data_IF_937026495065
#
_entry.id   IF_937026495065
#
_cell.length_a   1.000
_cell.length_b   1.000
_cell.length_c   1.000
_cell.angle_alpha   90.00
_cell.angle_beta   90.00
_cell.angle_gamma   90.00
#
_symmetry.space_group_name_H-M   'P 1'
#
loop_
_entity.id
_entity.type
_entity.pdbx_description
1 polymer ?
#
# COMPACT_ATOMS: atom_id res chain seq x y z
N UNK A 1 -0.29 28.90 -5.41
CA UNK A 1 -1.33 28.13 -4.82
C UNK A 1 -0.87 28.06 -3.36
N UNK A 2 0.70 27.44 -2.67
CA UNK A 2 0.86 27.13 -1.50
C UNK A 2 0.63 28.91 -0.71
N UNK A 3 1.14 29.96 -1.01
CA UNK A 3 0.98 30.96 -0.62
C UNK A 3 -0.18 31.36 0.45
N UNK A 4 -1.25 30.88 0.14
CA UNK A 4 -2.86 30.81 0.34
C UNK A 4 -3.30 30.14 1.24
N UNK A 5 -2.31 28.80 1.63
CA UNK A 5 -2.64 27.89 2.62
C UNK A 5 -2.10 28.28 4.11
N UNK A 6 -1.18 28.53 3.55
CA UNK A 6 -0.06 29.14 5.04
C UNK A 6 -0.50 30.82 5.52
N UNK A 7 -1.46 30.91 4.84
CA UNK A 7 -2.12 32.33 6.29
C UNK A 7 -2.89 31.93 6.98
N UNK A 8 -3.10 33.01 7.68
CA UNK A 8 -3.58 32.57 9.07
C UNK A 8 -5.36 31.89 8.84
N UNK A 9 -6.17 32.30 7.52
CA UNK A 9 -7.11 31.45 7.50
C UNK A 9 -7.40 30.04 7.16
N UNK A 10 -5.92 29.59 6.49
CA UNK A 10 -5.58 27.99 6.47
C UNK A 10 -5.22 27.43 7.16
N UNK A 11 -4.66 28.14 8.58
CA UNK A 11 -4.05 27.26 9.79
C UNK A 11 -5.46 27.24 10.17
N UNK A 12 -6.88 28.03 10.29
CA UNK A 12 -7.66 28.46 11.24
C UNK A 12 -8.80 27.11 10.59
N UNK A 13 -9.30 27.10 9.17
CA UNK A 13 -9.39 25.72 8.94
C UNK A 13 -8.77 24.68 9.14
N UNK A 14 -7.56 24.70 9.32
CA UNK A 14 -7.28 23.42 9.06
C UNK A 14 -7.28 22.96 10.89
N UNK A 15 -7.01 23.92 11.24
CA UNK A 15 -7.19 23.44 12.93
C UNK A 15 -8.73 23.17 12.94
N UNK A 16 -9.84 23.86 12.78
CA UNK A 16 -10.76 23.54 12.64
C UNK A 16 -11.38 22.37 12.44
N UNK A 17 -10.75 21.52 11.14
CA UNK A 17 -10.86 20.31 10.46
C UNK A 17 -10.13 19.38 11.67
N UNK A 18 -9.26 19.60 11.87
CA UNK A 18 -8.73 18.65 12.62
C UNK A 18 -9.54 18.81 13.79
N UNK A 19 -10.12 19.46 14.49
CA UNK A 19 -10.82 19.26 15.76
C UNK A 19 -12.09 18.21 15.57
N UNK A 20 -12.76 18.86 14.42
CA UNK A 20 -13.93 18.26 13.88
C UNK A 20 -13.33 16.42 14.09
N UNK A 21 -12.04 16.01 13.21
CA UNK A 21 -11.93 14.57 13.12
C UNK A 21 -11.33 14.17 14.97
N UNK A 22 -10.74 15.40 15.95
CA UNK A 22 -10.81 14.50 17.20
C UNK A 22 -12.03 14.22 17.87
N UNK A 23 -13.12 15.25 17.46
CA UNK A 23 -14.08 14.63 18.14
C UNK A 23 -14.94 13.60 17.99
N UNK A 24 -14.18 12.26 16.89
CA UNK A 24 -14.21 11.15 16.97
C UNK A 24 -13.92 10.32 18.73
N UNK A 25 -13.03 11.01 19.11
CA UNK A 25 -12.60 10.55 20.77
C UNK A 25 -13.84 10.40 21.60
N UNK A 26 -14.58 11.47 21.30
CA UNK A 26 -15.76 11.83 22.32
C UNK A 26 -16.81 10.49 21.96
N UNK A 27 -16.84 9.75 21.00
CA UNK A 27 -17.89 9.50 20.21
C UNK A 27 -18.39 9.59 18.69
N UNK A 28 -19.67 9.14 18.64
CA UNK A 28 -20.15 9.42 17.17
C UNK A 28 -20.79 10.89 17.33
N UNK A 29 -20.48 12.04 17.08
CA UNK A 29 -20.51 13.36 16.99
C UNK A 29 -20.98 13.64 15.81
N UNK A 30 -21.88 14.53 14.88
CA UNK A 30 -22.77 14.97 13.96
C UNK A 30 -21.30 15.45 13.20
N UNK A 31 -20.11 16.39 14.08
CA UNK A 31 -18.82 16.94 13.74
C UNK A 31 -18.10 16.25 12.55
N UNK A 32 -17.98 14.84 13.46
CA UNK A 32 -16.47 14.25 12.88
C UNK A 32 -17.20 13.38 11.27
N UNK A 33 -19.10 13.05 11.74
CA UNK A 33 -19.41 12.60 10.26
C UNK A 33 -19.35 13.60 9.03
N UNK A 34 -19.03 15.01 9.56
CA UNK A 34 -19.13 16.12 8.82
C UNK A 34 -18.09 16.16 8.00
N UNK A 35 -17.17 16.20 9.19
CA UNK A 35 -15.50 16.19 8.21
C UNK A 35 -14.90 15.01 7.75
N UNK A 36 -15.80 13.89 7.90
CA UNK A 36 -15.31 12.62 7.11
C UNK A 36 -16.42 12.56 5.74
N UNK A 37 -17.33 13.42 5.55
CA UNK A 37 -18.01 13.41 3.72
C UNK A 37 -16.94 14.79 3.62
N UNK A 38 -16.65 15.46 4.27
CA UNK A 38 -16.09 16.44 3.15
C UNK A 38 -15.08 15.69 2.76
N UNK A 39 -14.13 15.13 3.48
CA UNK A 39 -12.68 14.59 3.17
C UNK A 39 -12.61 13.38 2.16
N UNK A 40 -14.16 12.32 2.20
CA UNK A 40 -14.34 11.43 1.33
C UNK A 40 -14.79 11.83 0.30
N UNK A 41 -15.51 13.49 0.18
CA UNK A 41 -16.27 14.42 -0.97
C UNK A 41 -14.68 14.69 -2.04
N UNK A 42 -14.22 15.26 -1.23
CA UNK A 42 -12.83 16.01 -1.96
C UNK A 42 -11.77 15.16 -2.45
N UNK A 43 -11.55 14.00 -1.77
CA UNK A 43 -10.83 12.93 -2.25
C UNK A 43 -11.64 11.97 -3.88
N UNK A 44 -12.69 11.96 -3.45
CA UNK A 44 -13.42 11.83 -4.94
C UNK A 44 -13.32 12.51 -5.99
N UNK A 45 -13.79 13.76 -5.81
CA UNK A 45 -13.67 15.11 -6.80
C UNK A 45 -12.37 15.37 -7.11
N UNK A 46 -11.37 15.16 -6.54
CA UNK A 46 -10.09 14.92 -6.78
C UNK A 46 -9.54 14.23 -7.80
N UNK A 47 -9.89 12.57 -7.27
CA UNK A 47 -9.73 11.68 -8.07
C UNK A 47 -10.29 11.82 -9.39
N UNK A 48 -11.44 12.02 -9.47
CA UNK A 48 -12.40 12.65 -10.66
C UNK A 48 -11.74 13.51 -11.66
N UNK A 49 -11.16 14.40 -11.16
CA UNK A 49 -10.70 15.27 -12.09
C UNK A 49 -9.05 14.65 -12.57
N UNK A 50 -8.47 14.61 -11.79
CA UNK A 50 -7.06 13.41 -12.18
C UNK A 50 -7.54 12.60 -13.23
N UNK A 51 -8.71 12.01 -13.16
CA UNK A 51 -8.65 10.85 -13.86
C UNK A 51 -8.93 11.65 -15.47
N UNK A 52 -10.19 12.62 -15.15
CA UNK A 52 -10.35 13.23 -16.65
C UNK A 52 -9.54 13.98 -16.71
N UNK A 53 -8.60 14.73 -16.29
CA UNK A 53 -7.57 15.38 -16.82
C UNK A 53 -6.08 14.86 -17.64
N UNK A 54 -5.58 13.83 -16.59
CA UNK A 54 -4.60 13.06 -16.70
C UNK A 54 -4.75 11.72 -17.62
N UNK A 55 -6.09 11.21 -17.61
CA UNK A 55 -5.97 10.32 -18.30
C UNK A 55 -7.05 10.24 -19.68
N UNK A 56 -8.43 10.65 -18.92
CA UNK A 56 -9.74 10.56 -19.90
C UNK A 56 -9.05 11.07 -21.56
N UNK A 57 -8.75 12.53 -21.11
CA UNK A 57 -8.59 13.50 -22.04
C UNK A 57 -7.36 13.23 -22.85
N UNK A 58 -6.48 13.01 -22.20
CA UNK A 58 -4.99 13.09 -23.18
C UNK A 58 -4.70 11.37 -23.50
N UNK A 59 -5.11 10.45 -22.52
CA UNK A 59 -4.95 9.31 -23.26
C UNK A 59 -6.32 8.65 -24.03
N UNK A 60 -7.03 8.75 -23.97
CA UNK A 60 -8.37 8.03 -24.78
C UNK A 60 -8.76 9.50 -26.07
N UNK A 61 -8.93 10.28 -25.42
CA UNK A 61 -9.99 11.63 -26.79
C UNK A 61 -9.26 12.12 -27.49
N UNK A 62 -8.03 12.61 -27.40
CA UNK A 62 -7.19 13.44 -27.88
C UNK A 62 -6.96 12.66 -29.24
N UNK A 63 -6.14 11.31 -28.49
CA UNK A 63 -5.18 10.53 -29.85
C UNK A 63 -6.67 10.04 -30.82
N UNK A 64 -8.05 9.61 -30.62
CA UNK A 64 -9.20 9.10 -31.55
C UNK A 64 -9.70 10.04 -31.79
N UNK A 65 -9.53 11.61 -31.56
CA UNK A 65 -10.23 12.40 -32.24
C UNK A 65 -9.02 12.73 -33.34
N UNK A 66 -7.50 12.71 -33.36
CA UNK A 66 -6.65 13.40 -34.10
C UNK A 66 -6.55 12.10 -35.26
N UNK A 67 -6.56 11.15 -34.49
CA UNK A 67 -5.61 10.30 -35.96
C UNK A 67 -7.04 8.64 -35.24
N UNK A 68 -8.29 8.80 -35.55
CA UNK A 68 -9.22 7.63 -35.69
C UNK A 68 -8.67 6.91 -35.55
N UNK A 69 -8.04 6.41 -37.43
CA UNK A 69 -7.56 4.87 -37.62
C UNK A 69 -6.50 4.05 -37.31
N UNK A 70 -5.59 5.11 -37.12
CA UNK A 70 -4.23 4.60 -36.37
C UNK A 70 -4.74 4.06 -34.88
N UNK A 71 -5.80 4.42 -34.17
CA UNK A 71 -5.87 4.49 -32.55
C UNK A 71 -7.58 3.49 -32.30
N UNK A 72 -8.01 2.94 -33.28
CA UNK A 72 -9.40 2.27 -33.27
C UNK A 72 -9.60 1.23 -31.76
N UNK A 73 -7.86 1.00 -31.51
CA UNK A 73 -8.05 0.01 -29.90
C UNK A 73 -8.29 0.94 -28.76
N UNK A 74 -8.35 1.95 -29.20
CA UNK A 74 -8.60 2.79 -27.79
C UNK A 74 -10.14 3.16 -28.11
N UNK A 75 -11.10 2.56 -29.10
CA UNK A 75 -12.38 2.48 -28.91
C UNK A 75 -12.92 1.36 -28.13
N UNK A 76 -12.50 0.64 -27.66
CA UNK A 76 -12.59 -0.51 -26.27
C UNK A 76 -12.79 0.15 -25.24
N UNK A 77 -11.51 0.50 -24.56
CA UNK A 77 -11.51 1.47 -23.45
C UNK A 77 -12.74 2.54 -23.52
N UNK A 78 -12.83 3.03 -24.51
CA UNK A 78 -14.12 4.65 -24.32
C UNK A 78 -15.57 3.40 -24.47
N UNK A 79 -15.79 2.42 -25.20
CA UNK A 79 -16.97 1.56 -25.11
C UNK A 79 -17.14 1.07 -23.76
N UNK A 80 -15.95 0.33 -22.75
CA UNK A 80 -16.00 -0.24 -21.68
C UNK A 80 -16.39 1.10 -20.47
N UNK A 81 -15.57 2.70 -20.83
CA UNK A 81 -15.98 3.67 -19.91
C UNK A 81 -17.01 3.80 -20.17
N UNK A 82 -18.14 3.71 -21.29
CA UNK A 82 -19.24 4.32 -21.18
C UNK A 82 -20.42 3.16 -20.60
N UNK A 83 -20.07 2.04 -20.66
CA UNK A 83 -20.56 0.73 -19.98
C UNK A 83 -21.07 1.08 -18.51
N UNK A 84 -19.50 1.58 -17.71
CA UNK A 84 -19.67 2.14 -16.47
C UNK A 84 -20.55 3.18 -16.43
N UNK A 85 -21.06 4.05 -16.88
CA UNK A 85 -21.86 5.20 -16.88
C UNK A 85 -23.14 4.50 -16.90
N UNK A 86 -23.36 3.17 -17.05
CA UNK A 86 -24.90 2.80 -17.18
C UNK A 86 -24.58 1.86 -15.58
N UNK A 87 -24.30 2.18 -14.66
CA UNK A 87 -24.14 1.29 -13.54
C UNK A 87 -25.39 2.69 -12.58
N UNK A 88 -24.91 3.87 -13.13
CA UNK A 88 -25.74 4.77 -12.49
C UNK A 88 -27.67 4.34 -12.20
N UNK A 89 -27.93 3.68 -12.89
CA UNK A 89 -29.20 3.07 -12.75
C UNK A 89 -29.07 1.34 -12.23
N UNK A 90 -29.77 0.76 -10.86
CA UNK A 90 -30.05 -0.36 -11.25
C UNK A 90 -30.22 -1.47 -11.98
N UNK A 91 -31.00 -1.07 -12.73
CA UNK A 91 -31.72 -2.07 -14.14
C UNK A 91 -30.77 -2.32 -15.06
N UNK A 92 -29.72 -1.29 -15.06
CA UNK A 92 -29.17 -2.11 -16.31
C UNK A 92 -27.32 -2.17 -15.97
N UNK A 93 -27.13 -1.93 -14.72
CA UNK A 93 -25.90 -2.52 -13.87
C UNK A 93 -25.28 -3.90 -14.52
N UNK A 94 -26.25 -4.74 -15.31
CA UNK A 94 -25.36 -6.10 -15.49
C UNK A 94 -24.46 -5.73 -16.63
N UNK A 95 -24.80 -5.22 -17.30
CA UNK A 95 -23.82 -4.32 -18.42
C UNK A 95 -22.42 -3.64 -17.87
N UNK A 96 -22.92 -2.96 -16.88
CA UNK A 96 -21.95 -2.37 -16.17
C UNK A 96 -20.36 -3.36 -15.11
N UNK A 97 -21.23 -4.52 -14.84
CA UNK A 97 -20.08 -5.34 -14.25
C UNK A 97 -19.34 -6.01 -14.98
N UNK A 98 -19.53 -6.30 -16.16
CA UNK A 98 -18.56 -6.54 -16.96
C UNK A 98 -17.19 -5.55 -17.40
N UNK A 99 -17.58 -4.11 -17.14
CA UNK A 99 -16.81 -3.18 -17.25
C UNK A 99 -15.73 -3.32 -15.37
N UNK A 100 -16.42 -3.07 -14.85
CA UNK A 100 -16.18 -3.73 -13.26
C UNK A 100 -15.28 -4.63 -13.25
N UNK A 101 -15.85 -5.79 -13.62
CA UNK A 101 -15.27 -7.00 -13.82
C UNK A 101 -13.76 -6.97 -14.86
N UNK A 102 -13.46 -5.91 -15.78
CA UNK A 102 -12.26 -5.83 -16.62
C UNK A 102 -11.64 -5.00 -15.54
N UNK A 103 -11.78 -3.80 -15.02
CA UNK A 103 -11.29 -2.89 -14.24
C UNK A 103 -10.23 -3.52 -13.23
N UNK A 104 -11.27 -4.51 -12.36
CA UNK A 104 -10.61 -5.03 -11.29
C UNK A 104 -9.81 -6.27 -11.62
N UNK A 105 -10.22 -7.04 -12.92
CA UNK A 105 -8.97 -8.30 -13.44
C UNK A 105 -7.82 -7.12 -13.37
N UNK A 106 -7.80 -6.30 -14.77
CA UNK A 106 -6.26 -5.67 -14.48
C UNK A 106 -5.66 -4.89 -13.10
N UNK A 107 -6.56 -4.56 -12.52
CA UNK A 107 -5.89 -4.20 -11.01
C UNK A 107 -5.45 -4.90 -9.80
N UNK A 108 -6.18 -6.31 -10.07
CA UNK A 108 -5.58 -7.86 -9.58
C UNK A 108 -4.31 -8.22 -10.27
N UNK A 109 -4.16 -7.89 -12.13
CA UNK A 109 -3.08 -8.08 -12.46
C UNK A 109 -1.55 -7.42 -12.26
N UNK A 110 -1.91 -6.25 -12.14
CA UNK A 110 -0.87 -5.07 -11.93
C UNK A 110 -0.50 -5.50 -10.40
N UNK A 111 -1.23 -5.47 -9.28
CA UNK A 111 -1.42 -5.54 -8.12
C UNK A 111 -0.46 -7.21 -7.81
N UNK A 112 -0.56 -8.04 -8.47
CA UNK A 112 0.17 -9.29 -8.39
C UNK A 112 1.55 -9.24 -8.94
N UNK A 113 1.27 -8.93 -10.59
CA UNK A 113 2.78 -8.66 -10.92
C UNK A 113 3.81 -7.87 -11.09
N UNK A 114 3.09 -6.35 -10.09
CA UNK A 114 3.93 -5.23 -9.30
C UNK A 114 4.66 -5.73 -7.74
N UNK A 115 3.76 -6.49 -7.55
CA UNK A 115 3.98 -7.45 -6.13
C UNK A 115 5.46 -8.55 -6.64
N UNK A 116 5.46 -8.83 -7.44
CA UNK A 116 6.65 -9.67 -7.94
C UNK A 116 7.77 -9.30 -8.84
N UNK A 117 7.20 -8.38 -9.31
CA UNK A 117 8.36 -8.32 -9.42
C UNK A 117 9.41 -7.26 -9.12
N UNK A 118 8.49 -5.88 -8.33
CA UNK A 118 9.10 -5.19 -7.11
C UNK A 118 9.61 -6.07 -6.18
N UNK A 119 8.97 -6.78 -5.64
CA UNK A 119 9.22 -7.82 -4.13
C UNK A 119 10.38 -9.04 -4.40
N UNK A 120 9.47 -9.40 -5.12
CA UNK A 120 9.93 -11.29 -5.16
C UNK A 120 11.46 -11.70 -5.96
N UNK A 121 11.15 -10.64 -6.77
CA UNK A 121 12.11 -10.68 -7.95
C UNK A 121 13.21 -10.31 -7.51
N UNK A 122 13.32 -8.90 -6.81
CA UNK A 122 14.61 -8.25 -6.28
C UNK A 122 14.83 -9.13 -4.80
N UNK A 123 13.95 -9.28 -4.23
CA UNK A 123 14.75 -10.62 -2.91
C UNK A 123 14.78 -11.49 -3.69
N UNK A 124 14.69 -12.16 -4.49
CA UNK A 124 15.24 -13.62 -4.61
C UNK A 124 16.73 -13.11 -5.18
N UNK A 125 16.71 -12.09 -6.34
CA UNK A 125 18.07 -11.93 -6.75
C UNK A 125 19.58 -11.32 -5.31
N UNK A 126 18.79 -10.99 -4.53
CA UNK A 126 19.37 -10.00 -3.23
C UNK A 126 19.78 -11.23 -2.20
N UNK A 127 19.27 -12.47 -2.42
CA UNK A 127 20.08 -13.61 -1.46
C UNK A 127 20.63 -14.28 -2.11
N UNK A 128 20.98 -14.44 -3.83
CA UNK A 128 22.21 -15.10 -3.98
C UNK A 128 23.45 -14.23 -4.22
N UNK A 129 23.80 -14.26 -2.71
CA UNK A 129 24.92 -13.47 -1.76
C UNK A 129 26.06 -14.23 -2.30
N UNK A 130 27.52 -13.86 -2.55
CA UNK A 130 28.61 -14.69 -2.47
C UNK A 130 28.91 -15.07 -1.15
N UNK A 131 29.37 -16.14 -0.87
CA UNK A 131 30.02 -16.51 0.38
C UNK A 131 31.56 -16.51 0.49
N UNK A 132 31.86 -16.26 -0.51
CA UNK A 132 33.36 -15.50 -0.47
C UNK A 132 33.90 -14.57 0.27
N UNK A 133 34.86 -14.34 1.33
CA UNK A 133 35.52 -12.91 1.96
C UNK A 133 35.51 -12.19 1.41
N UNK A 134 36.27 -12.23 0.20
CA UNK A 134 36.79 -11.11 -0.88
C UNK A 134 35.84 -10.52 -1.49
N UNK A 135 34.78 -11.15 -1.96
CA UNK A 135 33.36 -10.72 -2.42
C UNK A 135 32.37 -9.64 -1.70
N UNK A 136 32.61 -9.91 -0.36
CA UNK A 136 31.40 -10.07 0.68
C UNK A 136 32.09 -8.91 1.34
N UNK A 137 32.92 -7.98 0.94
CA UNK A 137 33.38 -6.67 1.87
C UNK A 137 34.03 -6.96 3.42
N UNK A 138 34.66 -8.35 3.35
CA UNK A 138 35.83 -8.52 4.67
C UNK A 138 34.30 -9.28 5.40
N UNK A 139 34.77 -9.88 6.79
CA UNK A 139 34.50 -10.52 7.98
C UNK A 139 32.84 -9.40 8.29
N UNK A 140 32.74 -8.40 8.09
CA UNK A 140 31.26 -8.22 8.30
C UNK A 140 29.97 -8.37 7.50
N UNK A 141 30.53 -8.00 6.01
CA UNK A 141 30.04 -8.43 5.08
C UNK A 141 29.65 -10.03 5.01
N UNK A 142 30.61 -10.87 5.47
CA UNK A 142 30.08 -12.16 5.06
C UNK A 142 29.80 -12.68 6.35
N UNK A 143 29.38 -12.11 7.44
CA UNK A 143 28.69 -12.34 8.70
C UNK A 143 27.17 -11.90 8.19
N UNK A 144 26.96 -10.44 7.41
CA UNK A 144 25.73 -10.17 7.49
C UNK A 144 24.81 -10.90 6.13
N UNK A 145 25.71 -11.93 4.95
CA UNK A 145 25.30 -12.80 3.79
C UNK A 145 25.36 -13.39 4.64
N UNK A 146 25.54 -14.85 6.13
CA UNK A 146 25.29 -15.72 6.43
C UNK A 146 24.01 -15.65 7.50
N UNK A 147 23.61 -14.31 8.26
CA UNK A 147 22.72 -14.00 8.92
C UNK A 147 21.36 -14.16 7.94
N UNK A 148 21.62 -13.43 6.73
CA UNK A 148 20.31 -13.06 5.67
C UNK A 148 20.03 -15.01 5.29
N UNK A 149 21.35 -15.65 5.01
CA UNK A 149 21.26 -16.73 4.16
C UNK A 149 20.14 -17.75 5.73
N UNK A 150 20.96 -17.45 7.02
CA UNK A 150 20.26 -18.52 8.02
C UNK A 150 18.59 -18.10 8.27
N UNK A 151 19.02 -16.35 7.98
CA UNK A 151 17.38 -16.10 8.43
C UNK A 151 16.36 -16.61 7.39
N UNK A 152 16.80 -16.40 5.83
CA UNK A 152 15.67 -16.52 4.63
C UNK A 152 15.40 -18.63 4.85
N UNK A 153 16.52 -19.23 4.83
CA UNK A 153 16.24 -20.76 5.20
C UNK A 153 15.45 -21.15 6.41
N UNK A 154 15.74 -20.59 7.76
CA UNK A 154 15.17 -20.71 8.69
C UNK A 154 13.43 -20.32 9.06
N UNK A 155 13.25 -19.07 8.19
CA UNK A 155 12.09 -18.63 7.56
C UNK A 155 10.96 -20.16 6.80
N UNK A 156 11.70 -20.17 5.71
CA UNK A 156 11.22 -21.13 4.85
C UNK A 156 10.94 -22.42 5.80
N UNK A 157 11.92 -23.01 6.10
CA UNK A 157 11.74 -24.22 7.38
C UNK A 157 10.80 -24.02 8.28
N UNK A 158 10.53 -22.86 8.73
CA UNK A 158 9.19 -22.74 10.10
C UNK A 158 8.37 -22.90 8.80
N UNK A 159 7.90 -22.42 8.19
CA UNK A 159 6.26 -22.62 7.17
C UNK A 159 6.65 -24.00 6.62
N UNK A 160 7.34 -24.44 6.17
CA UNK A 160 7.00 -25.68 5.42
C UNK A 160 6.70 -26.74 6.26
N UNK A 161 7.88 -27.20 7.60
CA UNK A 161 7.54 -27.31 8.55
C UNK A 161 6.29 -27.64 9.86
N UNK A 162 5.38 -26.15 9.47
CA UNK A 162 4.60 -25.75 10.63
C UNK A 162 3.38 -26.34 9.75
N UNK A 163 3.22 -26.37 8.20
CA UNK A 163 2.15 -26.40 7.78
C UNK A 163 2.45 -28.66 7.47
N UNK A 164 3.22 -28.95 7.56
CA UNK A 164 2.79 -30.33 7.56
C UNK A 164 3.31 -31.41 9.03
N UNK A 165 3.24 -30.52 9.91
CA UNK A 165 3.53 -30.92 11.41
C UNK A 165 2.66 -32.48 11.75
N UNK A 166 2.10 -33.43 11.13
CA UNK A 166 1.63 -34.62 11.04
C UNK A 166 2.00 -35.73 10.52
N UNK A 167 2.90 -35.97 9.36
CA UNK A 167 3.29 -36.83 8.95
C UNK A 167 4.21 -37.89 8.22
N UNK A 168 5.67 -36.72 8.52
CA UNK A 168 6.93 -37.47 8.71
C UNK A 168 7.59 -37.47 9.83
N UNK A 169 7.51 -38.46 10.95
CA UNK A 169 7.95 -38.88 11.79
C UNK A 169 9.12 -39.68 11.56
N UNK A 170 10.44 -39.21 10.56
CA UNK A 170 11.29 -39.79 10.47
C UNK A 170 12.49 -39.53 11.72
N UNK A 171 12.75 -40.16 12.55
CA UNK A 171 13.31 -40.29 13.66
C UNK A 171 14.59 -39.77 13.93
N UNK A 172 15.34 -39.57 13.00
CA UNK A 172 16.96 -39.48 12.65
C UNK A 172 17.39 -38.20 12.58
N UNK A 173 16.07 -36.92 12.24
CA UNK A 173 16.72 -35.59 11.69
C UNK A 173 15.60 -34.22 12.65
N UNK A 174 15.87 -34.66 13.84
CA UNK A 174 14.64 -34.07 15.49
C UNK A 174 15.24 -32.91 15.47
N UNK A 175 16.51 -33.16 15.46
CA UNK A 175 17.67 -31.72 16.03
C UNK A 175 17.81 -30.58 15.01
N UNK A 176 18.35 -31.19 13.97
CA UNK A 176 18.41 -30.37 13.31
C UNK A 176 16.90 -29.27 13.13
N UNK A 177 15.55 -30.22 12.52
CA UNK A 177 14.50 -29.65 11.91
C UNK A 177 14.25 -28.30 13.16
N UNK A 178 14.95 -29.04 15.01
CA UNK A 178 13.92 -28.11 15.83
C UNK A 178 14.82 -26.72 15.95
N UNK A 179 16.44 -26.95 15.50
CA UNK A 179 17.21 -25.94 15.72
C UNK A 179 16.78 -24.54 14.24
N UNK A 180 16.39 -25.54 12.84
CA UNK A 180 16.00 -24.22 11.54
C UNK A 180 14.49 -23.97 11.74
N UNK A 181 13.47 -24.69 12.86
CA UNK A 181 12.18 -24.08 13.15
C UNK A 181 12.53 -22.73 14.31
N UNK A 182 13.24 -23.04 15.17
CA UNK A 182 13.30 -22.20 16.33
C UNK A 182 13.68 -21.05 15.73
N UNK A 183 15.30 -20.88 14.80
CA UNK A 183 15.85 -19.77 14.16
C UNK A 183 14.34 -19.14 12.92
N UNK A 184 13.58 -19.76 12.54
CA UNK A 184 12.39 -18.80 11.46
C UNK A 184 11.52 -18.84 12.61
N UNK A 185 10.68 -19.20 13.85
CA UNK A 185 9.84 -18.56 14.76
C UNK A 185 10.28 -17.17 15.01
N UNK A 186 11.91 -17.05 15.54
CA UNK A 186 12.13 -15.91 16.00
C UNK A 186 12.34 -14.80 15.11
N UNK A 187 12.81 -15.30 13.77
CA UNK A 187 13.05 -14.06 12.77
C UNK A 187 11.72 -13.64 12.25
N UNK A 188 10.48 -14.43 12.36
CA UNK A 188 9.09 -14.32 12.30
C UNK A 188 9.05 -13.04 13.06
N UNK A 189 8.61 -13.66 14.49
CA UNK A 189 8.32 -12.75 15.78
C UNK A 189 8.89 -11.02 15.53
N UNK A 190 10.58 -11.95 15.24
CA UNK A 190 11.13 -10.28 15.04
C UNK A 190 11.04 -8.97 14.08
N UNK A 191 10.31 -9.86 12.61
CA UNK A 191 10.29 -8.97 11.66
C UNK A 191 8.45 -8.63 12.44
N UNK A 192 7.29 -9.67 12.38
CA UNK A 192 6.49 -8.74 12.52
C UNK A 192 6.20 -7.94 13.50
N UNK A 193 6.92 -8.25 15.28
CA UNK A 193 7.16 -7.11 15.48
C UNK A 193 7.63 -5.94 15.54
N UNK A 194 8.45 -5.84 14.72
CA UNK A 194 9.43 -4.49 13.56
C UNK A 194 8.17 -3.75 12.58
N UNK A 195 7.34 -4.87 11.70
CA UNK A 195 6.19 -4.14 11.58
C UNK A 195 5.69 -3.76 11.66
N UNK A 196 4.86 -3.80 13.20
CA UNK A 196 3.57 -3.50 13.89
C UNK A 196 4.08 -2.34 14.73
N UNK A 197 5.66 -2.14 15.24
CA UNK A 197 6.52 -1.13 15.66
C UNK A 197 6.38 -0.20 14.69
N UNK A 198 6.67 0.08 13.57
CA UNK A 198 6.93 0.53 12.62
C UNK A 198 5.13 1.22 12.12
N UNK A 199 3.71 0.26 12.45
CA UNK A 199 2.82 0.85 12.20
C UNK A 199 2.39 1.90 13.47
N UNK A 200 2.53 1.29 14.36
CA UNK A 200 2.67 2.22 15.54
C UNK A 200 3.36 3.53 15.55
N UNK A 201 4.39 3.37 15.19
CA UNK A 201 5.65 4.73 15.06
C UNK A 201 5.02 6.07 14.10
N UNK A 202 4.47 5.40 13.23
CA UNK A 202 3.62 5.98 12.11
C UNK A 202 2.71 6.64 12.49
N UNK A 203 1.65 6.14 13.22
CA UNK A 203 0.33 6.94 13.79
C UNK A 203 0.50 7.55 14.72
N UNK A 204 1.81 7.00 15.67
CA UNK A 204 1.97 8.24 16.97
C UNK A 204 2.68 9.78 16.32
N UNK A 205 3.42 9.35 15.28
CA UNK A 205 4.25 10.66 14.68
C UNK A 205 2.86 11.54 13.83
N UNK A 206 2.07 10.85 12.85
CA UNK A 206 0.83 11.91 12.63
C UNK A 206 0.17 12.23 13.48
N UNK A 207 -0.44 12.08 15.22
CA UNK A 207 -0.81 12.38 16.08
C UNK A 207 -0.45 13.19 16.54
N UNK A 208 1.45 13.22 16.60
CA UNK A 208 2.29 14.61 17.36
C UNK A 208 2.29 15.62 16.40
N UNK A 209 2.30 14.96 15.07
CA UNK A 209 2.29 16.38 14.22
C UNK A 209 1.15 17.02 14.41
N UNK A 210 0.21 16.69 14.19
CA UNK A 210 -0.94 17.01 14.89
C UNK A 210 -1.47 18.12 15.91
N UNK A 211 -0.85 17.43 17.39
CA UNK A 211 -0.44 18.36 18.04
C UNK A 211 0.40 19.63 18.31
N UNK A 212 1.37 19.66 17.44
CA UNK A 212 2.32 20.40 17.23
C UNK A 212 1.69 21.85 16.58
N UNK A 213 1.23 20.68 15.52
CA UNK A 213 0.35 22.13 15.02
C UNK A 213 -0.86 22.85 15.20
N UNK A 214 -1.67 22.47 16.08
CA UNK A 214 -2.20 22.74 17.02
C UNK A 214 -2.02 23.82 18.23
N UNK A 215 -0.67 23.63 18.98
CA UNK A 215 -0.49 23.96 19.73
C UNK A 215 0.63 25.24 19.61
N UNK A 216 1.57 24.97 18.77
CA UNK A 216 2.48 25.58 18.02
C UNK A 216 2.07 26.50 16.62
N UNK A 217 1.62 26.35 16.07
CA UNK A 217 1.07 27.15 14.65
C UNK A 217 -0.38 28.03 14.91
N UNK A 218 -1.45 27.25 15.55
CA UNK A 218 -2.73 27.37 15.68
C UNK A 218 -2.98 28.47 17.41
N UNK A 219 -2.36 27.56 18.09
CA UNK A 219 -2.57 28.39 19.61
C UNK A 219 -1.17 29.20 20.02
N UNK A 220 0.30 29.58 19.26
CA UNK A 220 1.15 29.78 19.20
C UNK A 220 1.92 29.53 20.71
N UNK A 221 1.27 28.60 21.33
CA UNK A 221 2.02 28.22 23.21
C UNK A 221 3.00 27.40 22.96
N UNK A 222 3.68 27.17 21.81
CA UNK A 222 4.80 26.93 21.67
C UNK A 222 5.73 27.25 20.40
#
# INVERSE_FOLDING_TARGET
MEQWLSGPAGTWVAATLTLMVFSFLLGDNPLYRLAEHLLLGATVAYAVVVAVQQVLIPRLLDPLARDPSNNWVLSVPLMLGLLLLSKVRASTAWVGNSAVAFILGVGVALAIGGALSSSLVPQVQASLLSLSPEEAGGNVGLLRNLTLLLGTVGSLAYFYFTVDGRRLALRGRAALRNFWWAIGRWAIMITLGALFANGLVSRLTLLIDRFQFLLGDWLQLL
#
